data_IF_206191093141
#
_entry.id   IF_206191093141
#
_cell.length_a   1.000
_cell.length_b   1.000
_cell.length_c   1.000
_cell.angle_alpha   90.00
_cell.angle_beta   90.00
_cell.angle_gamma   90.00
#
_symmetry.space_group_name_H-M   'P 1'
#
loop_
_entity.id
_entity.type
_entity.pdbx_description
1 polymer ?
#
# COMPACT_ATOMS: atom_id res chain seq x y z
N UNK A 1 -27.44 -32.92 -6.47
CA UNK A 1 -26.49 -33.18 -7.64
C UNK A 1 -26.29 -32.12 -8.95
N UNK A 2 -26.68 -30.58 -9.09
CA UNK A 2 -26.81 -29.77 -10.14
C UNK A 2 -26.07 -28.89 -9.59
N UNK A 3 -25.92 -28.77 -7.89
CA UNK A 3 -24.86 -27.88 -7.27
C UNK A 3 -23.04 -28.42 -7.07
N UNK A 4 -23.28 -30.10 -6.66
CA UNK A 4 -22.10 -30.11 -6.76
C UNK A 4 -21.23 -30.91 -7.94
N UNK A 5 -22.56 -31.04 -9.35
CA UNK A 5 -21.67 -30.70 -10.07
C UNK A 5 -20.75 -29.65 -10.75
N UNK A 6 -22.03 -28.45 -10.44
CA UNK A 6 -21.24 -26.88 -10.71
C UNK A 6 -20.07 -26.39 -10.03
N UNK A 7 -19.76 -27.04 -8.45
CA UNK A 7 -18.57 -26.75 -7.75
C UNK A 7 -17.62 -27.71 -8.55
N UNK A 8 -17.79 -29.11 -8.92
CA UNK A 8 -16.60 -30.08 -9.83
C UNK A 8 -16.08 -29.18 -11.00
N UNK A 9 -17.19 -28.65 -11.68
CA UNK A 9 -16.43 -27.75 -13.32
C UNK A 9 -16.11 -26.82 -12.87
N UNK A 10 -16.07 -25.86 -11.80
CA UNK A 10 -15.12 -25.11 -11.40
C UNK A 10 -13.95 -25.20 -11.01
N UNK A 11 -14.04 -26.27 -10.59
CA UNK A 11 -12.36 -26.99 -9.88
C UNK A 11 -11.90 -27.39 -11.43
N UNK A 12 -12.35 -27.45 -12.28
CA UNK A 12 -11.74 -28.21 -13.47
C UNK A 12 -11.01 -27.27 -14.38
N UNK A 13 -11.44 -25.98 -14.04
CA UNK A 13 -11.01 -24.93 -15.01
C UNK A 13 -9.81 -23.86 -14.45
N UNK A 14 -9.05 -24.69 -13.40
CA UNK A 14 -7.68 -23.88 -12.23
C UNK A 14 -6.51 -25.00 -12.52
N UNK A 15 -6.62 -25.27 -13.92
CA UNK A 15 -4.77 -25.71 -14.39
C UNK A 15 -4.05 -24.88 -14.83
N UNK A 16 -3.09 -23.94 -14.07
CA UNK A 16 -2.10 -22.94 -14.58
C UNK A 16 -1.74 -22.19 -12.76
N UNK A 17 -0.85 -21.88 -12.95
CA UNK A 17 -0.04 -21.51 -11.48
C UNK A 17 -1.42 -21.02 -10.38
N UNK A 18 -1.65 -19.94 -10.99
CA UNK A 18 -3.06 -19.56 -9.50
C UNK A 18 -4.19 -20.24 -9.41
N UNK A 19 -4.43 -21.59 -9.80
CA UNK A 19 -4.62 -22.65 -8.98
C UNK A 19 -4.29 -23.12 -7.59
N UNK A 20 -3.06 -22.85 -7.33
CA UNK A 20 -2.59 -23.48 -5.93
C UNK A 20 -2.83 -22.30 -5.19
N UNK A 21 -2.25 -21.27 -5.28
CA UNK A 21 -2.66 -20.03 -4.80
C UNK A 21 -4.43 -19.57 -4.61
N UNK A 22 -5.12 -20.01 -4.97
CA UNK A 22 -5.96 -19.71 -5.12
C UNK A 22 -6.83 -20.64 -3.89
N UNK A 23 -7.09 -22.14 -4.07
CA UNK A 23 -7.03 -23.50 -3.41
C UNK A 23 -6.39 -23.16 -1.91
N UNK A 24 -5.03 -22.41 -1.69
CA UNK A 24 -4.79 -22.24 0.03
C UNK A 24 -5.99 -21.26 0.53
N UNK A 25 -5.88 -19.87 -0.30
CA UNK A 25 -6.75 -19.09 0.30
C UNK A 25 -7.91 -19.93 0.45
N UNK A 26 -8.89 -20.56 -0.40
CA UNK A 26 -10.21 -20.94 0.21
C UNK A 26 -9.70 -21.79 1.47
N UNK A 27 -8.56 -22.88 1.97
CA UNK A 27 -8.24 -23.56 2.23
C UNK A 27 -8.36 -22.24 4.14
N UNK A 28 -7.58 -21.56 3.63
CA UNK A 28 -7.49 -20.36 5.20
C UNK A 28 -8.92 -19.75 5.29
N UNK A 29 -9.82 -19.23 4.18
CA UNK A 29 -10.86 -18.95 4.51
C UNK A 29 -11.99 -19.56 5.64
N UNK A 30 -12.06 -21.26 5.48
CA UNK A 30 -12.56 -21.89 6.68
C UNK A 30 -13.96 -21.69 6.46
N UNK A 31 -14.81 -20.79 7.21
CA UNK A 31 -16.06 -20.42 7.41
C UNK A 31 -16.33 -19.37 6.21
N UNK A 32 -15.27 -18.68 5.95
CA UNK A 32 -15.72 -17.37 4.82
C UNK A 32 -15.66 -18.16 3.69
N UNK A 33 -15.26 -18.89 3.34
CA UNK A 33 -15.25 -19.31 2.08
C UNK A 33 -16.42 -19.05 1.00
N UNK A 34 -17.54 -19.23 1.13
CA UNK A 34 -18.51 -18.77 1.31
C UNK A 34 -18.50 -17.00 0.53
N UNK A 35 -18.63 -16.72 1.23
CA UNK A 35 -18.19 -15.02 0.84
C UNK A 35 -17.18 -15.21 -0.57
N UNK A 36 -15.94 -15.51 -0.66
CA UNK A 36 -15.32 -15.59 -1.83
C UNK A 36 -15.84 -16.18 -2.84
N UNK A 37 -16.65 -17.23 -2.92
CA UNK A 37 -17.59 -17.88 -4.04
C UNK A 37 -18.63 -16.74 -4.48
N UNK A 38 -19.22 -15.80 -3.54
CA UNK A 38 -20.12 -15.07 -3.83
C UNK A 38 -19.24 -13.98 -4.56
N UNK A 39 -17.94 -13.39 -4.89
CA UNK A 39 -17.43 -12.69 -5.39
C UNK A 39 -17.08 -12.99 -6.75
N UNK A 40 -16.55 -14.57 -6.55
CA UNK A 40 -16.65 -14.96 -8.16
C UNK A 40 -17.37 -15.35 -8.53
N UNK A 41 -18.64 -15.73 -8.27
CA UNK A 41 -19.93 -16.13 -9.06
C UNK A 41 -20.46 -14.82 -9.59
N UNK A 42 -20.57 -13.57 -8.78
CA UNK A 42 -20.65 -12.08 -9.08
C UNK A 42 -20.29 -11.84 -10.20
N UNK A 43 -18.82 -11.38 -10.66
CA UNK A 43 -18.53 -11.93 -11.85
C UNK A 43 -18.29 -12.21 -13.12
N UNK A 44 -18.73 -13.82 -12.81
CA UNK A 44 -18.84 -14.79 -13.66
C UNK A 44 -20.22 -14.70 -14.78
N UNK A 45 -20.49 -13.66 -15.24
CA UNK A 45 -21.39 -13.45 -16.30
C UNK A 45 -20.42 -11.78 -16.77
N UNK A 46 -19.50 -11.42 -16.17
CA UNK A 46 -18.99 -9.85 -16.49
C UNK A 46 -17.93 -10.14 -17.60
N UNK A 47 -17.35 -8.84 -18.26
CA UNK A 47 -16.07 -8.83 -18.86
C UNK A 47 -15.39 -10.21 -18.19
N UNK A 48 -14.60 -10.66 -18.87
CA UNK A 48 -13.18 -11.26 -19.12
C UNK A 48 -12.05 -10.84 -18.12
N UNK A 49 -11.90 -9.49 -18.03
CA UNK A 49 -11.20 -8.76 -17.35
C UNK A 49 -11.50 -8.73 -15.80
N UNK A 50 -12.35 -8.31 -15.61
CA UNK A 50 -13.33 -8.26 -13.80
C UNK A 50 -13.08 -9.83 -13.48
N UNK A 51 -13.28 -10.66 -14.23
CA UNK A 51 -13.30 -12.07 -13.85
C UNK A 51 -11.77 -12.76 -13.39
N UNK A 52 -10.84 -12.42 -14.66
CA UNK A 52 -8.90 -12.39 -14.01
C UNK A 52 -8.77 -11.09 -12.70
N UNK A 53 -9.34 -10.45 -12.40
CA UNK A 53 -8.91 -9.34 -11.18
C UNK A 53 -9.44 -10.07 -10.24
N UNK A 54 -11.24 -10.43 -10.24
CA UNK A 54 -11.80 -11.15 -8.90
C UNK A 54 -10.91 -12.47 -8.78
N UNK A 55 -10.45 -12.84 -9.55
CA UNK A 55 -9.60 -13.98 -9.94
C UNK A 55 -8.20 -13.94 -8.92
N UNK A 56 -7.41 -13.22 -9.56
CA UNK A 56 -5.89 -12.89 -9.40
C UNK A 56 -6.11 -12.12 -7.76
N UNK A 57 -7.27 -11.30 -7.28
CA UNK A 57 -7.22 -10.58 -6.02
C UNK A 57 -7.49 -11.86 -4.75
N UNK A 58 -8.73 -12.90 -4.85
CA UNK A 58 -8.32 -13.99 -4.17
C UNK A 58 -7.37 -14.80 -3.87
N UNK A 59 -6.58 -14.94 -5.23
CA UNK A 59 -5.70 -15.75 -5.08
C UNK A 59 -4.62 -15.36 -4.37
N UNK A 60 -4.35 -14.52 -4.47
CA UNK A 60 -3.07 -13.40 -3.38
C UNK A 60 -3.59 -12.71 -2.22
N UNK A 61 -4.61 -13.28 -1.59
CA UNK A 61 -4.83 -13.19 -0.57
C UNK A 61 -4.08 -13.76 1.06
N UNK A 62 -3.92 -14.83 0.45
CA UNK A 62 -3.28 -15.68 1.59
C UNK A 62 -1.79 -15.04 1.99
N UNK A 63 -1.38 -14.69 3.28
CA UNK A 63 -0.57 -14.26 3.72
C UNK A 63 -0.86 -12.53 4.14
N UNK A 64 -1.79 -11.98 3.58
CA UNK A 64 -2.30 -10.65 4.22
C UNK A 64 -3.57 -10.73 4.80
N UNK A 65 -3.12 -10.01 6.01
CA UNK A 65 -4.02 -9.89 7.39
C UNK A 65 -4.10 -8.35 7.86
N UNK A 66 -4.56 -8.27 8.63
CA UNK A 66 -5.17 -7.23 9.51
C UNK A 66 -4.42 -7.29 10.59
N UNK A 67 -3.46 -5.70 10.87
CA UNK A 67 -3.45 -6.43 12.46
C UNK A 67 -4.36 -5.28 13.35
N UNK A 68 -4.78 -6.06 14.63
CA UNK A 68 -5.71 -4.79 15.35
C UNK A 68 -5.27 -4.91 16.86
N UNK A 69 -4.92 -3.27 17.14
CA UNK A 69 -4.81 -2.75 18.21
C UNK A 69 -5.31 -2.01 18.87
N UNK A 70 -5.93 -2.39 19.65
CA UNK A 70 -7.05 -1.30 21.10
C UNK A 70 -6.49 -0.32 21.51
N UNK A 71 -5.06 -0.16 21.94
CA UNK A 71 -4.09 1.22 21.89
C UNK A 71 -4.02 2.30 20.69
N UNK A 72 -4.07 1.45 19.45
CA UNK A 72 -3.94 2.55 18.19
C UNK A 72 -5.61 2.77 17.38
N UNK A 73 -6.03 2.27 18.02
CA UNK A 73 -8.19 2.53 17.54
C UNK A 73 -8.14 3.70 19.08
N UNK A 74 -8.08 3.36 19.78
CA UNK A 74 -8.30 4.72 21.07
C UNK A 74 -7.67 5.88 20.70
N UNK A 75 -6.21 5.71 20.22
CA UNK A 75 -5.10 7.23 19.58
C UNK A 75 -5.90 7.69 18.56
N UNK A 76 -6.25 6.84 17.66
CA UNK A 76 -7.17 7.57 16.11
C UNK A 76 -8.30 8.00 16.82
N UNK A 77 -9.05 7.56 17.83
CA UNK A 77 -10.46 8.42 18.29
C UNK A 77 -10.28 9.68 19.12
N UNK A 78 -8.88 9.42 19.56
CA UNK A 78 -8.87 10.99 20.24
C UNK A 78 -8.26 11.78 19.11
N UNK A 79 -7.55 11.44 18.36
CA UNK A 79 -6.98 12.51 17.64
C UNK A 79 -7.71 13.14 16.37
N UNK A 80 -9.40 12.10 15.98
CA UNK A 80 -10.54 12.47 15.08
C UNK A 80 -10.23 14.08 15.43
N UNK A 81 -10.80 14.25 17.43
CA UNK A 81 -11.72 15.32 18.21
C UNK A 81 -10.42 16.55 18.29
N UNK A 82 -9.50 16.55 17.92
CA UNK A 82 -8.09 17.69 18.04
C UNK A 82 -6.36 17.22 17.66
N UNK A 83 -6.51 18.11 17.30
CA UNK A 83 -5.00 18.04 16.61
C UNK A 83 -3.87 17.97 17.93
N UNK A 84 -3.31 16.86 17.68
CA UNK A 84 -2.03 16.43 18.98
C UNK A 84 -0.89 17.65 17.81
N UNK A 85 0.01 17.68 18.71
CA UNK A 85 1.35 17.67 18.32
C UNK A 85 2.02 16.33 18.66
N UNK A 86 3.77 16.10 17.92
CA UNK A 86 4.33 14.80 17.99
C UNK A 86 4.53 14.31 18.87
N UNK A 87 4.56 15.58 20.38
CA UNK A 87 4.80 15.02 21.62
C UNK A 87 4.13 14.62 22.14
N UNK A 88 2.82 15.03 21.88
CA UNK A 88 1.66 14.50 22.72
C UNK A 88 1.43 13.27 22.16
N UNK A 89 0.91 13.09 21.03
CA UNK A 89 0.83 11.61 20.65
C UNK A 89 1.92 10.38 20.75
N UNK A 90 3.27 10.85 20.73
CA UNK A 90 4.21 9.92 21.93
C UNK A 90 3.84 9.61 22.94
N UNK A 91 3.22 10.72 23.85
CA UNK A 91 3.03 10.58 25.12
C UNK A 91 1.84 9.67 25.54
N UNK A 92 0.70 10.12 24.60
CA UNK A 92 -0.16 9.11 24.55
C UNK A 92 0.23 7.50 24.41
N UNK A 93 0.41 7.24 23.26
CA UNK A 93 0.81 6.21 22.75
C UNK A 93 1.70 5.37 23.59
N UNK A 94 2.82 6.07 24.07
CA UNK A 94 3.36 5.21 25.44
C UNK A 94 2.41 4.67 26.81
N UNK A 95 1.44 5.68 27.09
CA UNK A 95 0.72 5.15 27.89
C UNK A 95 -0.56 3.88 27.38
N UNK A 96 -1.16 4.33 26.41
CA UNK A 96 -2.34 3.46 25.83
C UNK A 96 -1.61 1.80 25.49
N UNK A 97 -0.32 2.13 24.85
CA UNK A 97 0.44 0.75 24.40
C UNK A 97 1.08 -0.03 25.91
N UNK A 98 0.81 0.20 27.11
CA UNK A 98 1.04 -0.60 28.28
C UNK A 98 -0.28 -1.34 28.23
N UNK A 99 -1.59 -1.45 27.78
CA UNK A 99 -2.66 -2.30 28.01
C UNK A 99 -2.94 -2.75 26.57
N UNK A 100 -2.13 -2.46 25.61
CA UNK A 100 -1.89 -2.67 23.90
C UNK A 100 -2.72 -4.39 24.14
N UNK A 101 -3.97 -4.62 23.03
CA UNK A 101 -4.24 -5.74 22.98
C UNK A 101 -4.01 -5.99 21.22
N UNK A 102 -3.35 -6.86 20.93
CA UNK A 102 -3.21 -6.98 19.44
C UNK A 102 -3.50 -8.35 19.22
N UNK A 103 -4.08 -8.04 17.77
CA UNK A 103 -4.53 -9.63 16.94
C UNK A 103 -4.39 -9.37 15.77
N UNK A 104 -3.76 -10.80 14.76
CA UNK A 104 -3.56 -10.31 13.49
C UNK A 104 -4.79 -11.65 12.49
N UNK A 105 -5.42 -11.54 11.92
CA UNK A 105 -6.05 -11.81 10.97
C UNK A 105 -6.26 -11.81 9.72
N UNK A 106 -6.06 -12.96 9.10
CA UNK A 106 -5.75 -12.85 7.47
C UNK A 106 -7.43 -12.46 6.80
N UNK A 107 -6.85 -11.86 6.14
CA UNK A 107 -7.71 -11.12 5.50
C UNK A 107 -9.02 -12.04 4.53
N UNK A 108 -8.83 -13.14 4.29
CA UNK A 108 -9.48 -14.27 3.52
C UNK A 108 -10.34 -14.77 4.76
N UNK A 109 -10.66 -14.92 5.78
CA UNK A 109 -11.10 -15.19 7.15
C UNK A 109 -12.52 -14.24 7.68
N UNK A 110 -12.55 -12.92 6.99
CA UNK A 110 -13.10 -12.18 7.09
C UNK A 110 -13.66 -10.88 6.47
N UNK A 111 -12.81 -11.14 5.55
CA UNK A 111 -13.07 -10.02 4.14
C UNK A 111 -14.71 -10.57 3.47
N UNK A 112 -16.04 -9.26 3.67
CA UNK A 112 -16.93 -9.80 2.94
C UNK A 112 -16.47 -9.75 1.37
N UNK A 113 -17.46 -10.03 0.92
CA UNK A 113 -17.99 -10.66 -0.71
C UNK A 113 -18.45 -8.45 -1.30
N UNK A 114 -19.29 -7.98 -0.78
CA UNK A 114 -19.38 -6.62 -0.50
C UNK A 114 -18.30 -5.95 -0.71
N UNK A 115 -17.09 -6.32 0.55
CA UNK A 115 -15.97 -5.27 0.31
C UNK A 115 -15.06 -5.23 -0.56
N UNK A 116 -15.13 -7.03 -1.13
CA UNK A 116 -14.08 -7.25 -2.07
C UNK A 116 -14.33 -6.68 -3.66
N UNK A 117 -15.96 -7.08 -3.68
CA UNK A 117 -16.48 -6.82 -5.19
C UNK A 117 -16.68 -4.70 -5.09
N UNK A 118 -16.66 -4.15 -3.96
CA UNK A 118 -16.90 -2.63 -3.57
C UNK A 118 -15.56 -2.38 -4.61
N UNK A 119 -14.15 -2.87 -3.55
CA UNK A 119 -13.22 -2.28 -4.31
C UNK A 119 -12.44 -2.85 -5.42
N UNK A 120 -12.73 -3.93 -5.85
CA UNK A 120 -13.19 -4.20 -7.53
C UNK A 120 -13.37 -3.13 -8.77
N UNK A 121 -15.01 -3.43 -8.29
CA UNK A 121 -15.99 -1.91 -8.50
C UNK A 121 -15.19 -0.42 -8.88
N UNK A 122 -14.91 0.02 -7.77
CA UNK A 122 -14.14 1.57 -7.21
C UNK A 122 -12.61 1.42 -8.37
N UNK A 123 -11.79 0.20 -8.35
CA UNK A 123 -10.45 0.31 -8.81
C UNK A 123 -10.82 0.55 -10.01
N UNK A 124 -11.98 -0.26 -10.77
CA UNK A 124 -12.11 -0.71 -12.64
C UNK A 124 -12.82 0.76 -12.70
N UNK A 125 -13.26 1.41 -11.84
CA UNK A 125 -14.08 2.45 -12.44
C UNK A 125 -13.18 3.68 -12.15
N UNK A 126 -12.16 3.87 -11.28
CA UNK A 126 -11.44 4.80 -11.50
C UNK A 126 -10.29 4.31 -12.39
N UNK A 127 -9.77 3.49 -12.93
CA UNK A 127 -8.98 2.77 -14.16
C UNK A 127 -9.34 3.53 -15.44
N UNK A 128 -11.24 3.00 -15.81
CA UNK A 128 -11.11 2.99 -16.82
C UNK A 128 -11.51 4.72 -17.23
N UNK A 129 -12.07 5.30 -16.26
CA UNK A 129 -12.61 6.85 -16.35
C UNK A 129 -11.22 7.58 -16.41
N UNK A 130 -9.91 7.21 -16.21
CA UNK A 130 -8.42 7.79 -16.34
C UNK A 130 -7.73 8.42 -17.18
N UNK A 131 -7.64 9.68 -17.55
CA UNK A 131 -6.91 10.10 -18.82
C UNK A 131 -5.77 8.78 -19.13
N UNK A 132 -4.85 8.25 -18.01
CA UNK A 132 -4.02 7.79 -18.58
C UNK A 132 -4.47 5.99 -18.39
N UNK A 133 -5.77 5.91 -18.55
CA UNK A 133 -6.12 3.96 -18.27
C UNK A 133 -4.79 3.60 -19.88
N UNK A 134 -5.14 4.38 -20.73
CA UNK A 134 -4.16 3.26 -21.94
C UNK A 134 -2.28 3.29 -22.06
N UNK A 135 -2.39 3.87 -20.77
CA UNK A 135 -0.63 3.82 -20.43
C UNK A 135 -0.68 2.84 -19.07
N UNK A 136 -1.59 2.16 -18.55
CA UNK A 136 -1.54 1.28 -17.61
C UNK A 136 -2.12 0.06 -18.24
N UNK A 137 -1.62 -1.03 -18.24
CA UNK A 137 -1.95 -2.43 -18.54
C UNK A 137 -2.78 -3.03 -18.02
N UNK A 138 -3.61 -4.10 -18.07
CA UNK A 138 -4.25 -4.96 -16.56
C UNK A 138 -3.09 -5.64 -16.17
N UNK A 139 -1.87 -5.97 -16.05
CA UNK A 139 -1.05 -6.64 -15.28
C UNK A 139 -1.05 -5.39 -14.35
N UNK A 140 -0.58 -3.64 -14.60
CA UNK A 140 0.15 -2.63 -14.16
C UNK A 140 -1.21 -2.91 -13.49
N UNK A 141 -2.47 -2.41 -13.23
CA UNK A 141 -3.22 -2.50 -12.73
C UNK A 141 -3.85 -3.45 -11.47
N UNK A 142 -3.97 -4.59 -11.88
CA UNK A 142 -3.89 -6.18 -11.03
C UNK A 142 -2.51 -5.79 -10.12
N UNK A 143 -1.59 -5.68 -9.78
CA UNK A 143 -0.52 -5.01 -9.32
C UNK A 143 -0.28 -4.14 -8.33
N UNK A 144 -0.80 -2.67 -8.72
CA UNK A 144 -0.21 -1.37 -8.24
C UNK A 144 -1.61 -0.61 -8.19
N UNK A 145 -2.92 -1.31 -8.67
CA UNK A 145 -3.70 -0.51 -8.43
C UNK A 145 -5.01 -0.97 -7.21
N UNK A 146 -5.69 -2.47 -7.87
CA UNK A 146 -6.22 -3.33 -7.51
C UNK A 146 -6.15 -3.30 -5.71
N UNK A 147 -5.12 -3.84 -5.58
CA UNK A 147 -4.96 -4.48 -4.09
C UNK A 147 -5.54 -3.60 -3.00
N UNK A 148 -6.07 -4.39 -1.97
CA UNK A 148 -7.07 -3.49 -1.05
C UNK A 148 -6.39 -2.65 -0.19
N UNK A 149 -5.00 -3.39 0.19
CA UNK A 149 -4.20 -3.49 1.39
C UNK A 149 -3.27 -3.06 0.99
N UNK A 150 -2.49 -2.16 2.12
CA UNK A 150 -0.91 -1.75 1.37
C UNK A 150 0.30 -2.09 2.56
N UNK A 151 -0.28 -2.52 3.69
CA UNK A 151 0.51 -3.25 4.85
C UNK A 151 -0.09 -4.37 5.66
N UNK A 152 -0.68 -3.63 6.77
CA UNK A 152 -1.23 -5.24 7.59
C UNK A 152 -2.46 -3.91 8.20
N UNK A 153 -2.58 -2.94 8.12
CA UNK A 153 -3.20 -1.94 8.50
C UNK A 153 -4.98 -2.87 8.82
N UNK A 154 -5.65 -2.11 9.48
CA UNK A 154 -6.99 -2.87 10.13
C UNK A 154 -7.77 -2.20 8.64
N UNK A 155 -8.95 -2.99 8.29
CA UNK A 155 -9.27 -3.11 6.76
C UNK A 155 -10.42 -2.00 7.35
N UNK A 156 -10.95 -1.10 6.34
CA UNK A 156 -11.67 0.00 6.76
C UNK A 156 -12.93 -0.07 5.39
N UNK A 157 -13.97 -0.44 5.37
CA UNK A 157 -14.85 0.28 4.07
C UNK A 157 -14.74 0.97 3.34
N UNK A 158 -15.02 1.18 2.13
CA UNK A 158 -15.09 2.69 1.54
C UNK A 158 -13.71 3.84 1.63
N UNK A 159 -12.58 3.39 1.74
CA UNK A 159 -11.10 4.03 1.92
C UNK A 159 -11.54 4.47 0.73
N UNK A 160 -11.01 3.31 -0.55
CA UNK A 160 -10.51 4.25 -1.55
C UNK A 160 -11.56 5.55 -2.21
N UNK A 161 -13.50 5.69 -1.98
CA UNK A 161 -13.78 6.72 -2.30
C UNK A 161 -13.60 7.74 -1.31
N UNK A 162 -13.18 7.53 -0.16
CA UNK A 162 -12.89 8.54 0.82
C UNK A 162 -11.35 8.74 0.19
N UNK A 163 -10.92 8.72 -0.28
CA UNK A 163 -9.23 8.86 -0.74
C UNK A 163 -9.09 9.81 -1.89
N UNK A 164 -9.81 9.42 -2.56
CA UNK A 164 -10.37 9.64 -3.97
C UNK A 164 -11.31 10.91 -4.35
N UNK A 165 -12.19 11.28 -3.15
CA UNK A 165 -12.97 12.39 -3.25
C UNK A 165 -11.82 13.56 -2.20
N UNK A 166 -10.88 13.35 -1.72
CA UNK A 166 -10.26 14.49 -0.97
C UNK A 166 -8.98 14.78 -2.41
N UNK A 167 -8.83 13.88 -3.12
CA UNK A 167 -7.58 14.47 -4.09
C UNK A 167 -7.51 14.35 -5.28
N UNK A 168 -8.96 14.17 -5.88
CA UNK A 168 -9.05 14.20 -7.49
C UNK A 168 -9.30 15.76 -7.56
N UNK A 169 -9.58 16.28 -6.93
CA UNK A 169 -9.44 18.09 -7.48
C UNK A 169 -7.91 18.16 -7.54
N UNK A 170 -7.11 17.74 -7.30
CA UNK A 170 -5.64 17.84 -7.26
C UNK A 170 -4.86 17.65 -8.91
N UNK A 171 -5.91 17.08 -9.45
CA UNK A 171 -5.28 16.29 -11.20
C UNK A 171 -6.63 16.39 -12.07
N UNK A 172 -7.57 16.83 -11.90
CA UNK A 172 -9.07 16.92 -12.66
C UNK A 172 -8.85 17.34 -13.99
N UNK A 173 -7.70 18.38 -14.20
CA UNK A 173 -7.21 18.99 -15.48
C UNK A 173 -6.02 18.16 -15.72
N UNK A 174 -5.48 17.24 -15.00
CA UNK A 174 -4.06 16.12 -15.79
C UNK A 174 -4.57 15.34 -16.22
N UNK A 175 -4.16 15.11 -17.70
CA UNK A 175 -3.86 13.79 -18.93
C UNK A 175 -2.96 12.98 -18.80
N UNK A 176 -1.71 13.09 -18.04
CA UNK A 176 0.00 12.98 -18.00
C UNK A 176 -0.18 12.07 -16.47
N UNK A 177 -0.41 10.75 -16.93
CA UNK A 177 0.12 9.90 -15.56
C UNK A 177 1.50 10.74 -15.25
N UNK A 178 2.58 10.95 -15.14
CA UNK A 178 3.91 11.02 -14.56
C UNK A 178 3.44 12.44 -13.57
N UNK A 179 2.70 13.63 -14.66
CA UNK A 179 2.43 14.74 -13.56
C UNK A 179 1.52 14.47 -12.17
N UNK A 180 0.49 13.81 -12.82
CA UNK A 180 -0.76 13.22 -11.83
C UNK A 180 0.04 12.72 -10.56
N UNK A 181 0.98 11.74 -10.62
CA UNK A 181 1.95 11.40 -9.76
C UNK A 181 2.40 12.27 -9.37
N UNK A 182 3.24 13.31 -9.61
CA UNK A 182 4.19 14.42 -9.17
C UNK A 182 3.31 15.17 -8.13
N UNK A 183 2.09 15.89 -9.08
CA UNK A 183 1.37 16.51 -7.99
C UNK A 183 0.53 15.78 -7.32
N UNK A 184 0.41 14.65 -7.11
CA UNK A 184 -0.22 13.97 -5.69
C UNK A 184 0.75 14.15 -4.40
N UNK A 185 1.59 13.47 -5.34
CA UNK A 185 3.35 13.24 -4.05
C UNK A 185 3.47 14.78 -3.40
N UNK A 186 3.36 15.97 -4.14
CA UNK A 186 3.60 17.00 -3.86
C UNK A 186 2.72 17.42 -2.52
N UNK A 187 1.30 17.41 -2.91
CA UNK A 187 0.21 17.65 -2.02
C UNK A 187 0.52 16.83 -1.08
N UNK A 188 1.17 15.93 -1.32
CA UNK A 188 1.08 14.60 0.16
C UNK A 188 2.02 15.39 0.95
N UNK A 189 3.12 15.91 0.39
CA UNK A 189 4.27 16.49 1.42
C UNK A 189 3.95 17.55 1.96
N UNK A 190 3.10 18.20 1.25
CA UNK A 190 2.70 19.13 2.11
C UNK A 190 1.70 19.18 3.40
N UNK A 191 1.17 17.72 3.62
CA UNK A 191 0.30 17.48 4.37
C UNK A 191 0.74 16.52 5.42
N UNK A 192 1.41 15.88 5.16
CA UNK A 192 2.00 14.49 5.68
C UNK A 192 3.53 14.40 6.22
N UNK A 193 4.14 15.21 7.75
CA UNK A 193 5.34 14.90 8.13
C UNK A 193 5.92 13.63 8.36
N UNK A 194 6.62 13.40 8.21
CA UNK A 194 7.58 12.39 8.11
C UNK A 194 8.54 12.77 9.64
N UNK A 195 7.83 11.61 10.58
CA UNK A 195 8.23 11.69 11.89
C UNK A 195 8.16 10.42 12.81
N UNK A 196 9.37 10.22 13.71
CA UNK A 196 9.00 8.96 14.71
C UNK A 196 7.80 8.96 15.89
N UNK A 197 6.56 8.32 15.12
CA UNK A 197 5.65 8.38 16.80
C UNK A 197 6.18 7.48 17.50
N UNK A 198 6.61 6.43 16.94
CA UNK A 198 6.99 5.24 17.94
C UNK A 198 6.00 4.34 18.06
N UNK A 199 4.93 4.52 17.14
CA UNK A 199 3.99 3.85 16.55
C UNK A 199 4.51 2.47 15.92
N UNK A 200 4.06 0.99 16.13
CA UNK A 200 4.88 -0.06 15.10
C UNK A 200 3.82 -0.37 14.27
N UNK A 201 2.48 0.34 14.12
CA UNK A 201 1.39 -0.46 13.37
C UNK A 201 0.84 0.96 12.19
N UNK A 202 0.39 0.62 11.08
CA UNK A 202 -0.22 1.29 10.24
C UNK A 202 -1.57 1.57 10.20
N UNK A 203 -2.15 2.34 10.58
CA UNK A 203 -3.14 2.98 11.00
C UNK A 203 -3.89 2.94 9.83
N UNK A 204 -5.48 2.34 9.81
CA UNK A 204 -6.35 2.13 8.51
C UNK A 204 -5.81 3.39 7.30
N UNK A 205 -6.16 2.73 6.13
CA UNK A 205 -5.83 3.89 5.40
C UNK A 205 -6.56 5.39 5.47
N UNK A 206 -7.92 5.12 5.48
CA UNK A 206 -9.00 6.15 6.07
C UNK A 206 -8.41 7.04 7.07
N UNK A 207 -7.75 7.18 7.89
CA UNK A 207 -7.36 7.46 9.35
C UNK A 207 -5.88 8.14 8.99
N UNK A 208 -5.13 7.28 8.31
CA UNK A 208 -3.62 7.63 8.32
C UNK A 208 -3.54 9.00 8.34
N UNK A 209 -4.18 10.28 7.19
CA UNK A 209 -4.23 11.80 8.06
C UNK A 209 -4.30 12.05 9.07
N UNK A 210 -5.30 11.27 9.79
CA UNK A 210 -5.44 12.18 11.34
C UNK A 210 -4.70 12.57 12.00
N UNK A 211 -3.10 11.69 12.36
CA UNK A 211 -1.85 12.59 12.72
C UNK A 211 -1.28 13.89 11.97
N UNK A 212 -1.67 13.30 10.77
CA UNK A 212 -0.99 14.09 9.64
C UNK A 212 0.98 14.12 10.05
N UNK A 213 1.21 12.78 10.11
CA UNK A 213 2.58 12.81 10.59
C UNK A 213 2.41 11.14 11.11
N UNK A 214 3.96 10.32 10.82
CA UNK A 214 3.93 9.22 10.79
C UNK A 214 5.55 8.78 9.88
N UNK A 215 5.81 7.50 10.44
CA UNK A 215 7.10 7.26 9.80
C UNK A 215 7.49 7.00 8.58
N UNK A 216 8.39 7.07 7.45
CA UNK A 216 8.25 7.14 6.28
C UNK A 216 7.78 5.84 5.44
N UNK A 217 7.71 4.92 6.01
CA UNK A 217 7.11 3.63 6.08
C UNK A 217 5.51 3.88 6.04
N UNK A 218 4.71 4.83 6.84
CA UNK A 218 3.36 4.82 6.98
C UNK A 218 3.12 6.04 6.44
N UNK A 219 3.82 6.72 5.61
CA UNK A 219 3.59 7.90 4.96
C UNK A 219 3.70 7.37 3.37
N UNK A 220 4.44 6.59 3.00
CA UNK A 220 4.36 5.44 1.55
C UNK A 220 3.39 4.81 1.71
N UNK A 221 3.04 4.27 2.79
CA UNK A 221 1.29 3.56 2.89
C UNK A 221 -0.26 4.65 2.61
N UNK A 222 0.13 5.44 3.30
CA UNK A 222 -0.82 6.60 2.84
C UNK A 222 -1.04 7.29 1.59
N UNK A 223 0.29 7.36 0.80
CA UNK A 223 0.68 8.18 -0.56
C UNK A 223 0.56 7.06 -1.23
N UNK A 224 0.49 5.66 -1.07
CA UNK A 224 -0.01 4.57 -2.18
C UNK A 224 -1.20 4.07 -2.17
N UNK A 225 -2.07 4.41 -1.00
CA UNK A 225 -3.33 4.73 -1.07
C UNK A 225 -4.24 5.62 -1.95
N UNK A 226 -3.50 6.89 -1.52
CA UNK A 226 -4.10 7.80 -2.42
C UNK A 226 -4.17 7.38 -3.93
N UNK A 227 -2.77 7.26 -4.18
CA UNK A 227 -2.50 7.32 -5.65
C UNK A 227 -3.65 6.28 -5.75
N UNK A 228 -3.92 4.86 -5.55
CA UNK A 228 -4.59 3.77 -5.99
C UNK A 228 -5.94 4.41 -5.79
N UNK A 229 -6.43 5.11 -5.31
CA UNK A 229 -7.83 5.45 -5.27
C UNK A 229 -7.87 6.24 -6.70
N UNK A 230 -6.63 6.79 -7.20
CA UNK A 230 -6.89 7.90 -7.76
C UNK A 230 -6.95 7.19 -9.81
N UNK A 231 -6.08 5.34 -9.62
CA UNK A 231 -5.96 4.92 -10.41
C UNK A 231 -4.15 5.08 -10.76
N UNK A 232 -3.98 5.48 -10.11
CA UNK A 232 -2.27 5.91 -10.23
C UNK A 232 -1.51 4.66 -10.09
N UNK A 233 -0.45 3.74 -10.39
CA UNK A 233 -0.20 2.50 -9.95
C UNK A 233 1.54 2.83 -9.80
N UNK A 234 1.18 2.36 -8.35
CA UNK A 234 2.62 3.07 -7.25
C UNK A 234 3.05 1.59 -6.12
N UNK A 235 4.26 1.61 -6.18
CA UNK A 235 4.73 0.69 -4.96
C UNK A 235 5.36 1.74 -4.18
N UNK A 236 5.47 0.69 -2.61
CA UNK A 236 6.66 0.88 -1.90
C UNK A 236 7.94 0.70 -2.46
N UNK A 237 9.04 1.01 -2.44
CA UNK A 237 10.40 0.14 -2.56
C UNK A 237 10.85 1.00 -1.10
N UNK A 238 11.71 0.16 -0.49
CA UNK A 238 12.41 -0.27 0.46
C UNK A 238 14.34 -0.19 0.70
N UNK A 239 14.98 0.45 1.10
CA UNK A 239 16.47 -0.07 1.45
C UNK A 239 15.76 -0.39 3.04
N UNK A 240 15.91 -1.76 3.75
CA UNK A 240 15.39 -2.16 4.83
C UNK A 240 16.18 -1.69 6.10
N UNK A 241 17.97 -1.91 5.59
CA UNK A 241 18.75 -1.25 6.80
C UNK A 241 19.79 -0.75 5.72
N UNK A 242 20.78 0.44 6.37
CA UNK A 242 21.78 0.75 5.85
C UNK A 242 23.39 -0.22 6.47
N UNK A 243 23.90 -0.84 5.22
CA UNK A 243 25.04 -1.80 5.98
C UNK A 243 26.18 -0.90 6.54
N UNK A 244 26.63 0.07 6.14
CA UNK A 244 27.61 0.92 6.98
C UNK A 244 27.29 1.67 7.85
N UNK A 245 26.03 2.06 8.44
CA UNK A 245 25.50 2.80 9.56
C UNK A 245 24.45 2.43 10.34
N UNK A 246 22.90 2.47 9.77
CA UNK A 246 22.13 1.98 11.10
C UNK A 246 21.18 0.85 10.56
N UNK A 247 20.79 -0.05 11.55
CA UNK A 247 19.52 -0.57 11.20
C UNK A 247 18.55 -0.21 10.72
N UNK A 248 17.77 0.84 10.82
CA UNK A 248 17.16 1.80 10.29
C UNK A 248 17.14 2.07 8.58
N UNK A 249 16.21 1.64 7.86
CA UNK A 249 16.36 1.54 6.13
C UNK A 249 15.37 2.79 6.09
N UNK A 250 14.65 2.96 5.39
CA UNK A 250 13.85 3.75 4.23
C UNK A 250 13.39 3.70 3.18
N UNK A 251 11.77 4.31 2.90
CA UNK A 251 10.92 3.29 2.45
C UNK A 251 10.48 5.30 1.28
N UNK A 252 10.07 4.82 -0.05
CA UNK A 252 9.40 5.69 -0.48
C UNK A 252 8.35 5.12 -1.55
N UNK A 253 7.11 6.11 -2.28
CA UNK A 253 6.59 5.43 -3.05
C UNK A 253 7.50 6.00 -4.55
N UNK A 254 6.92 4.58 -5.39
CA UNK A 254 7.46 4.86 -6.78
C UNK A 254 6.42 5.09 -7.96
N UNK A 255 5.98 5.24 -8.76
CA UNK A 255 5.42 5.43 -9.56
C UNK A 255 6.00 4.37 -10.92
N UNK A 256 5.45 3.21 -11.33
CA UNK A 256 5.20 2.04 -11.66
C UNK A 256 4.64 1.86 -13.31
N UNK A 257 5.60 2.01 -14.09
CA UNK A 257 4.93 1.79 -15.58
C UNK A 257 5.69 0.49 -16.70
N UNK A 258 5.02 0.96 -17.57
CA UNK A 258 5.84 -0.42 -18.44
C UNK A 258 7.15 -0.35 -19.20
N UNK A 259 7.77 1.15 -18.62
CA UNK A 259 8.99 1.29 -18.88
C UNK A 259 9.49 1.57 -18.33
N UNK A 260 9.55 1.56 -16.86
CA UNK A 260 10.37 1.41 -15.94
C UNK A 260 9.41 2.16 -14.54
N UNK A 261 10.60 2.17 -13.45
CA UNK A 261 9.55 3.31 -12.38
C UNK A 261 10.33 4.65 -12.21
N UNK A 262 9.95 5.28 -11.54
CA UNK A 262 9.89 6.83 -11.38
C UNK A 262 9.79 7.43 -10.19
N UNK A 263 9.95 7.81 -9.46
CA UNK A 263 10.85 7.95 -7.69
C UNK A 263 10.76 9.79 -7.33
N UNK A 264 10.36 10.24 -6.21
CA UNK A 264 10.40 12.07 -5.99
C UNK A 264 11.24 11.84 -4.48
N UNK A 265 12.52 12.42 -4.64
CA UNK A 265 12.95 12.81 -3.12
C UNK A 265 11.51 13.95 -2.48
N UNK A 266 12.05 14.54 -1.29
CA UNK A 266 11.20 15.06 -0.67
C UNK A 266 11.45 16.58 -1.42
N UNK A 267 12.36 16.68 -1.63
CA UNK A 267 12.84 18.39 -2.96
C UNK A 267 12.19 18.42 -4.00
N UNK A 268 12.05 17.09 -5.05
CA UNK A 268 12.03 17.32 -6.37
C UNK A 268 10.24 17.70 -6.52
N UNK A 269 10.18 18.05 -7.80
CA UNK A 269 8.56 18.64 -8.25
C UNK A 269 8.61 17.89 -9.78
N UNK A 270 9.64 17.35 -9.72
CA UNK A 270 9.91 15.87 -11.13
C UNK A 270 9.75 14.93 -11.38
N UNK A 271 9.47 13.55 -11.11
CA UNK A 271 9.69 12.21 -11.32
C UNK A 271 10.85 11.99 -12.18
N UNK A 272 11.79 11.06 -11.27
CA UNK A 272 12.88 10.96 -12.47
C UNK A 272 12.87 9.38 -12.22
N UNK A 273 13.62 8.66 -13.70
CA UNK A 273 14.08 7.48 -13.81
C UNK A 273 15.05 7.21 -12.92
N UNK A 274 15.50 6.22 -12.12
CA UNK A 274 17.20 5.85 -11.35
C UNK A 274 17.37 7.31 -10.24
N UNK A 275 16.35 7.84 -9.56
CA UNK A 275 16.43 8.74 -8.68
C UNK A 275 17.36 8.63 -7.88
N UNK A 276 18.04 9.75 -7.20
CA UNK A 276 18.74 9.28 -5.98
C UNK A 276 17.50 8.83 -4.68
N UNK A 277 18.34 7.68 -3.76
CA UNK A 277 17.50 7.47 -2.84
C UNK A 277 17.33 8.77 -1.72
N UNK A 278 16.50 9.11 -1.18
CA UNK A 278 16.42 10.36 -0.06
C UNK A 278 16.84 9.79 0.67
N UNK A 279 17.74 10.49 1.79
CA UNK A 279 18.12 9.92 3.18
C UNK A 279 19.64 9.08 2.80
N UNK A 280 19.94 9.31 1.54
CA UNK A 280 21.58 8.22 1.45
C UNK A 280 22.39 8.94 1.63
N UNK A 281 22.05 10.59 1.90
CA UNK A 281 23.36 10.46 2.05
C UNK A 281 23.01 11.97 3.70
N UNK A 282 24.32 12.17 4.25
CA UNK A 282 24.10 12.66 5.54
C UNK A 282 24.81 14.27 5.26
N UNK A 283 23.93 15.32 5.66
CA UNK A 283 24.41 16.39 6.53
C UNK A 283 24.91 16.32 7.60
N UNK A 284 26.47 17.08 7.40
CA UNK A 284 26.78 17.27 9.00
C UNK A 284 26.92 18.46 9.11
N UNK A 285 26.11 18.35 10.46
CA UNK A 285 25.84 19.71 10.95
C UNK A 285 26.83 20.40 11.78
N UNK A 286 28.29 19.55 12.11
CA UNK A 286 28.95 19.93 12.70
C UNK A 286 30.35 20.06 11.90
N UNK A 287 31.42 21.61 12.33
CA UNK A 287 32.65 21.10 11.18
C UNK A 287 33.71 20.26 11.68
N UNK A 288 34.14 19.53 11.00
CA UNK A 288 35.02 18.63 11.26
C UNK A 288 36.63 19.17 11.10
N UNK A 289 37.57 18.95 12.35
CA UNK A 289 38.68 19.72 11.75
C UNK A 289 39.71 18.87 10.28
N UNK A 290 40.10 19.80 9.96
CA UNK A 290 40.90 19.70 8.71
C UNK A 290 42.05 18.43 8.97
N UNK A 291 42.68 18.31 9.84
CA UNK A 291 43.27 16.81 10.07
C UNK A 291 42.83 15.77 10.43
N UNK A 292 40.82 15.69 10.43
CA UNK A 292 40.21 14.88 11.04
C UNK A 292 41.09 13.24 9.77
N UNK A 293 41.04 12.17 10.69
CA UNK A 293 41.80 11.06 10.29
C UNK A 293 41.12 10.21 9.17
N UNK A 294 39.92 10.10 9.48
CA UNK A 294 39.02 9.42 8.56
C UNK A 294 38.22 10.46 6.78
N UNK A 295 37.89 9.27 6.28
CA UNK A 295 37.15 9.50 4.80
C UNK A 295 35.58 10.14 5.50
N UNK A 296 35.18 11.40 5.35
CA UNK A 296 33.85 12.17 5.04
C UNK A 296 33.33 11.88 4.20
N UNK A 297 33.14 10.88 3.63
CA UNK A 297 32.62 10.65 2.54
C UNK A 297 31.73 9.94 3.16
N UNK A 298 30.66 10.72 3.64
CA UNK A 298 29.61 9.80 4.25
C UNK A 298 28.18 9.69 3.55
N UNK A 299 28.80 8.73 2.53
CA UNK A 299 27.15 8.61 1.54
C UNK A 299 27.06 6.83 2.65
N UNK A 300 25.61 6.72 2.48
CA UNK A 300 25.16 5.23 3.00
C UNK A 300 25.58 4.37 1.60
N UNK A 301 25.15 3.13 1.76
CA UNK A 301 25.52 2.18 1.22
C UNK A 301 24.53 1.11 1.97
N UNK A 302 23.62 1.10 0.45
CA UNK A 302 22.97 0.13 0.07
C UNK A 302 23.22 -1.11 0.82
N UNK A 303 22.35 -2.20 1.28
CA UNK A 303 22.91 -3.59 1.22
C UNK A 303 22.67 -4.51 0.12
N UNK A 304 23.39 -5.00 -0.74
CA UNK A 304 23.73 -5.63 -2.26
C UNK A 304 22.32 -6.50 -2.52
N UNK A 305 21.46 -6.35 -1.76
CA UNK A 305 20.08 -6.77 -1.80
C UNK A 305 19.00 -6.26 -2.07
N UNK A 306 18.06 -5.87 -3.20
CA UNK A 306 16.91 -4.81 -3.38
C UNK A 306 15.79 -5.45 -2.70
N UNK A 307 15.40 -5.22 -1.87
CA UNK A 307 13.92 -5.34 -1.49
C UNK A 307 12.82 -4.53 -2.20
N UNK A 308 12.18 -5.03 -3.08
CA UNK A 308 10.65 -4.66 -3.49
C UNK A 308 9.68 -4.75 -2.81
N UNK A 309 8.93 -4.50 -1.73
CA UNK A 309 7.82 -5.11 -1.43
C UNK A 309 6.70 -4.92 -2.61
N UNK A 310 6.62 -5.76 -3.58
CA UNK A 310 5.29 -6.31 -4.14
C UNK A 310 4.08 -7.09 -2.95
N UNK A 311 3.16 -6.85 -3.00
CA UNK A 311 2.38 -7.37 -2.98
C UNK A 311 3.17 -9.15 -3.40
N UNK A 312 3.21 -10.14 -2.90
CA UNK A 312 3.92 -11.18 -3.21
C UNK A 312 2.92 -12.32 -4.70
N UNK A 313 3.54 -11.45 -5.55
CA UNK A 313 2.87 -12.25 -6.65
C UNK A 313 4.33 -12.62 -6.92
N UNK A 314 4.07 -14.59 -7.12
CA UNK A 314 5.52 -15.09 -7.44
C UNK A 314 6.23 -14.47 -8.60
N UNK A 315 7.56 -14.62 -9.33
CA UNK A 315 7.96 -14.50 -10.15
C UNK A 315 7.52 -15.59 -10.75
N UNK A 316 7.51 -15.16 -12.60
CA UNK A 316 7.48 -16.05 -13.27
C UNK A 316 7.84 -17.27 -13.83
N UNK A 317 8.43 -18.30 -13.46
CA UNK A 317 9.42 -19.29 -13.86
C UNK A 317 8.52 -20.98 -13.71
#
# INVERSE_FOLDING_TARGET
MKQNLMILLIWAFIASCGSREMTQTFEIAGDNQSELMDVLHYYSKKDSIYQQAARFLIANMKGHNEVKSIALDSLIELAKNKKYSDEELRNLWTTLSQSDQVSKTEDAVFMSAKDIIDNIDMAFTTWMESPWKDSVSFDLFCNYILPYRVTEEKFVAGWREHLKNQYEKFIEKEDNLIRAYETIHCEIMRRFRNSSLGIPYTAPLKYLEVFGTGSCFQGCAYEVAVMRSLGIPVAIDIVPQWSNYSRNGHAWCALVTEYGSYSMTKHDTVASKSNVIDSSIFSITKTIEDDFPYSTNFKKKVSNTPYLIQAEACPNS
#
